data_IF_123502846129
#
_entry.id   IF_123502846129
#
_cell.length_a   1.000
_cell.length_b   1.000
_cell.length_c   1.000
_cell.angle_alpha   90.00
_cell.angle_beta   90.00
_cell.angle_gamma   90.00
#
_symmetry.space_group_name_H-M   'P 1'
#
loop_
_entity.id
_entity.type
_entity.pdbx_description
1 polymer ?
#
# COMPACT_ATOMS: atom_id res chain seq x y z
N UNK A 1 2.57 23.67 -29.10
CA UNK A 1 1.44 24.16 -28.97
C UNK A 1 0.22 23.38 -28.65
N UNK A 2 0.23 22.54 -27.58
CA UNK A 2 -0.33 21.14 -27.29
C UNK A 2 -1.64 21.40 -26.47
N UNK A 3 -2.67 21.58 -27.49
CA UNK A 3 -4.14 21.89 -26.47
C UNK A 3 -4.51 20.66 -26.07
N UNK A 4 -4.49 20.13 -24.22
CA UNK A 4 -4.96 19.36 -23.67
C UNK A 4 -6.59 19.62 -23.68
N UNK A 5 -7.07 18.68 -24.51
CA UNK A 5 -8.91 19.08 -24.46
C UNK A 5 -9.12 17.84 -23.73
N UNK A 6 -9.76 17.61 -22.26
CA UNK A 6 -10.47 16.81 -21.86
C UNK A 6 -12.12 17.26 -21.96
N UNK A 7 -13.19 16.26 -21.92
CA UNK A 7 -13.32 15.08 -21.12
C UNK A 7 -13.64 14.04 -21.62
N UNK A 8 -14.48 12.80 -20.93
CA UNK A 8 -15.12 12.32 -20.05
C UNK A 8 -14.54 11.49 -18.69
N UNK A 9 -14.99 11.62 -17.67
CA UNK A 9 -14.51 10.60 -16.55
C UNK A 9 -13.68 11.07 -16.04
N UNK A 10 -14.00 11.70 -14.64
CA UNK A 10 -13.31 12.22 -13.60
C UNK A 10 -12.60 11.45 -12.89
N UNK A 11 -10.86 12.02 -13.62
CA UNK A 11 -9.63 11.17 -12.70
C UNK A 11 -9.79 11.09 -11.20
N UNK A 12 -9.79 10.06 -10.63
CA UNK A 12 -9.97 9.82 -9.41
C UNK A 12 -8.92 10.77 -8.71
N UNK A 13 -9.02 11.80 -7.74
CA UNK A 13 -8.04 12.54 -7.22
C UNK A 13 -7.03 11.67 -6.18
N UNK A 14 -5.48 11.67 -6.50
CA UNK A 14 -4.75 10.42 -5.89
C UNK A 14 -5.48 10.38 -4.91
N UNK A 15 -5.81 11.84 -3.92
CA UNK A 15 -6.20 11.38 -2.24
C UNK A 15 -7.11 10.18 -1.90
N UNK A 16 -8.53 10.65 -3.65
CA UNK A 16 -9.35 9.27 -3.14
C UNK A 16 -8.81 7.93 -3.39
N UNK A 17 -7.78 7.92 -4.23
CA UNK A 17 -7.16 6.82 -4.16
C UNK A 17 -6.57 5.84 -2.95
N UNK A 18 -6.34 6.28 -2.28
CA UNK A 18 -5.33 6.54 -0.86
C UNK A 18 -7.06 6.23 0.17
N UNK A 19 -7.34 7.11 0.48
CA UNK A 19 -8.87 6.77 0.98
C UNK A 19 -9.22 5.59 1.21
N UNK A 20 -9.53 5.07 -0.28
CA UNK A 20 -10.20 3.65 -1.06
C UNK A 20 -9.44 2.64 -0.67
N UNK A 21 -8.26 2.74 -0.29
CA UNK A 21 -7.04 1.60 0.22
C UNK A 21 -7.16 1.80 1.67
N UNK A 22 -7.31 3.09 2.24
CA UNK A 22 -7.03 3.16 3.76
C UNK A 22 -8.53 2.36 4.70
N UNK A 23 -9.68 2.51 3.60
CA UNK A 23 -10.81 2.16 3.89
C UNK A 23 -11.19 1.00 4.20
N UNK A 24 -10.14 -0.27 3.33
CA UNK A 24 -10.11 -1.20 3.30
C UNK A 24 -9.32 -1.81 4.10
N UNK A 25 -8.17 -1.29 4.85
CA UNK A 25 -8.00 -1.23 5.91
C UNK A 25 -8.47 -1.34 7.35
N UNK A 26 -9.47 -0.54 7.58
CA UNK A 26 -9.87 -0.07 8.86
C UNK A 26 -11.14 -0.91 8.76
N UNK A 27 -11.80 -1.52 7.50
CA UNK A 27 -12.80 -2.35 7.44
C UNK A 27 -12.19 -4.10 8.14
N UNK A 28 -11.03 -3.94 7.64
CA UNK A 28 -10.41 -5.69 7.82
C UNK A 28 -10.09 -5.28 9.14
N UNK A 29 -9.04 -4.29 9.62
CA UNK A 29 -8.71 -4.30 11.36
C UNK A 29 -9.17 -4.12 12.63
N UNK A 30 -10.32 -3.27 11.93
CA UNK A 30 -12.19 -2.97 13.30
C UNK A 30 -12.27 -4.51 13.79
N UNK A 31 -12.59 -4.38 15.29
CA UNK A 31 -13.11 -5.29 15.53
C UNK A 31 -14.21 -5.50 14.98
N UNK A 32 -14.41 -7.19 14.92
CA UNK A 32 -15.64 -7.96 14.53
C UNK A 32 -15.72 -7.82 12.93
N UNK A 33 -14.92 -7.42 11.95
CA UNK A 33 -14.41 -7.14 10.32
C UNK A 33 -14.53 -7.77 10.02
N UNK A 34 -13.93 -9.11 10.40
CA UNK A 34 -13.34 -10.17 10.14
C UNK A 34 -14.65 -11.39 10.33
N UNK A 35 -15.41 -11.11 11.13
CA UNK A 35 -16.50 -11.68 11.75
C UNK A 35 -17.58 -12.03 10.60
N UNK A 36 -18.24 -13.43 10.78
CA UNK A 36 -18.87 -13.64 10.07
C UNK A 36 -20.51 -13.56 11.31
N UNK A 37 -20.59 -13.34 12.28
CA UNK A 37 -21.59 -13.21 12.84
C UNK A 37 -21.74 -11.51 14.02
N UNK A 38 -22.57 -11.28 14.25
CA UNK A 38 -22.30 -9.59 15.03
C UNK A 38 -21.44 -9.97 16.09
N UNK A 39 -20.62 -9.25 16.62
CA UNK A 39 -19.92 -9.37 18.02
C UNK A 39 -20.34 -8.87 19.39
N UNK A 40 -21.22 -9.50 20.01
CA UNK A 40 -22.01 -9.26 21.30
C UNK A 40 -20.77 -8.19 22.28
N UNK A 41 -19.55 -8.60 21.81
CA UNK A 41 -18.61 -7.71 22.65
C UNK A 41 -18.07 -6.31 21.98
N UNK A 42 -18.82 -6.67 20.90
CA UNK A 42 -17.70 -5.25 20.03
C UNK A 42 -17.85 -4.24 20.71
N UNK A 43 -16.52 -3.52 20.52
CA UNK A 43 -16.19 -1.84 21.50
C UNK A 43 -17.34 -1.27 21.10
N UNK A 44 -18.13 -1.06 20.06
CA UNK A 44 -18.97 -0.34 19.30
C UNK A 44 -20.38 -0.76 19.76
N UNK A 45 -21.56 -0.86 20.04
CA UNK A 45 -22.47 -1.38 19.92
C UNK A 45 -23.35 -1.33 18.47
N UNK A 46 -23.55 -2.11 17.72
CA UNK A 46 -23.89 -2.10 16.14
C UNK A 46 -23.72 -2.08 15.35
N UNK A 47 -21.84 -2.76 15.88
CA UNK A 47 -20.98 -2.55 14.49
C UNK A 47 -21.19 -3.99 13.55
N UNK A 48 -21.41 -3.30 12.01
CA UNK A 48 -22.28 -4.08 10.89
C UNK A 48 -21.05 -5.54 11.02
N UNK A 49 -21.32 -6.98 11.15
CA UNK A 49 -20.21 -7.89 10.97
C UNK A 49 -19.88 -8.00 9.31
N UNK A 50 -18.84 -8.56 9.29
CA UNK A 50 -18.38 -9.22 7.78
C UNK A 50 -17.60 -8.07 6.92
N UNK A 51 -17.79 -6.40 7.53
CA UNK A 51 -17.47 -5.20 6.46
C UNK A 51 -15.99 -5.58 6.02
N UNK A 52 -14.89 -6.35 6.84
CA UNK A 52 -13.74 -7.08 5.93
C UNK A 52 -13.99 -7.66 4.88
N UNK A 53 -14.79 -8.44 4.91
CA UNK A 53 -15.24 -9.59 4.22
C UNK A 53 -15.26 -8.94 2.54
N UNK A 54 -16.30 -8.34 2.90
CA UNK A 54 -17.12 -7.82 1.88
C UNK A 54 -15.98 -6.84 1.21
N UNK A 55 -15.30 -5.89 1.82
CA UNK A 55 -14.45 -4.67 1.07
C UNK A 55 -13.02 -6.01 0.61
N UNK A 56 -12.89 -6.66 1.01
CA UNK A 56 -11.78 -7.45 0.53
C UNK A 56 -12.02 -8.03 -0.79
N UNK A 57 -13.31 -8.95 -0.53
CA UNK A 57 -14.17 -9.41 -1.83
C UNK A 57 -14.37 -8.26 -2.90
N UNK A 58 -14.78 -7.72 -2.86
CA UNK A 58 -14.56 -6.00 -3.54
C UNK A 58 -13.52 -5.61 -4.63
N UNK A 59 -12.45 -5.50 -3.72
CA UNK A 59 -11.15 -5.49 -3.79
C UNK A 59 -10.97 -6.63 -4.83
N UNK A 60 -10.96 -8.01 -4.28
CA UNK A 60 -10.65 -9.17 -5.17
C UNK A 60 -11.52 -9.01 -6.57
N UNK A 61 -12.46 -8.73 -6.72
CA UNK A 61 -13.45 -8.33 -7.97
C UNK A 61 -12.71 -7.08 -8.73
N UNK A 62 -12.30 -5.79 -7.91
CA UNK A 62 -11.59 -5.02 -8.78
C UNK A 62 -10.37 -5.28 -9.56
N UNK A 63 -9.23 -5.89 -9.09
CA UNK A 63 -8.42 -6.93 -9.12
C UNK A 63 -8.55 -7.58 -11.05
N UNK A 64 -9.69 -8.40 -10.75
CA UNK A 64 -9.73 -9.34 -11.65
C UNK A 64 -10.35 -8.47 -12.72
N UNK A 65 -11.70 -7.64 -12.31
CA UNK A 65 -11.55 -6.81 -14.10
C UNK A 65 -10.89 -5.57 -13.86
N UNK A 66 -9.29 -5.51 -13.01
CA UNK A 66 -8.73 -4.23 -13.92
C UNK A 66 -7.42 -5.55 -14.71
N UNK A 67 -7.49 -6.59 -14.22
CA UNK A 67 -6.87 -7.47 -15.39
C UNK A 67 -7.57 -7.47 -16.90
N UNK A 68 -8.47 -7.94 -16.50
CA UNK A 68 -9.26 -8.23 -18.20
C UNK A 68 -9.61 -6.89 -18.51
N UNK A 69 -9.37 -5.82 -18.27
CA UNK A 69 -9.08 -4.28 -18.86
C UNK A 69 -8.40 -4.24 -19.63
N UNK A 70 -7.03 -4.14 -18.65
CA UNK A 70 -5.78 -4.44 -19.09
C UNK A 70 -5.42 -5.16 -20.65
N UNK A 71 -6.00 -6.52 -20.18
CA UNK A 71 -6.04 -7.53 -21.28
C UNK A 71 -6.64 -7.22 -22.38
N UNK A 72 -7.60 -6.82 -22.38
CA UNK A 72 -8.86 -6.43 -23.97
C UNK A 72 -8.49 -5.02 -24.45
N UNK A 73 -7.19 -3.87 -23.85
CA UNK A 73 -7.40 -3.08 -24.57
C UNK A 73 -6.05 -2.84 -24.69
N UNK A 74 -6.03 -1.11 -25.77
CA UNK A 74 -4.48 -1.00 -25.90
C UNK A 74 -3.90 0.21 -24.48
N UNK A 75 -3.78 -0.36 -23.98
CA UNK A 75 -3.28 0.54 -22.65
C UNK A 75 -2.10 0.44 -22.55
N UNK A 76 -1.31 -0.17 -23.40
CA UNK A 76 0.63 -0.59 -23.64
C UNK A 76 1.28 -1.07 -22.46
N UNK A 77 0.27 -2.02 -21.85
CA UNK A 77 0.89 -3.19 -20.59
C UNK A 77 1.88 -4.03 -21.84
N UNK A 78 3.44 -4.01 -21.13
CA UNK A 78 4.46 -4.37 -21.36
C UNK A 78 4.21 -6.10 -21.26
N UNK A 79 4.06 -6.91 -21.80
CA UNK A 79 4.03 -8.51 -21.77
C UNK A 79 5.06 -8.72 -21.14
N UNK A 80 6.25 -8.34 -21.17
CA UNK A 80 7.34 -8.68 -20.34
C UNK A 80 7.42 -8.16 -19.23
N UNK A 81 6.81 -7.78 -18.76
CA UNK A 81 6.31 -7.90 -16.87
C UNK A 81 5.65 -8.56 -16.57
N UNK A 82 4.80 -9.61 -17.18
CA UNK A 82 4.12 -10.34 -16.91
C UNK A 82 2.64 -10.58 -16.75
N UNK A 83 2.12 -11.00 -16.04
CA UNK A 83 0.34 -10.67 -15.70
C UNK A 83 0.34 -9.42 -14.99
N UNK A 84 -0.93 -8.65 -15.03
CA UNK A 84 -1.02 -7.44 -14.28
C UNK A 84 -1.40 -7.72 -13.10
N UNK A 85 -1.33 -7.01 -12.02
CA UNK A 85 -1.79 -8.08 -10.48
C UNK A 85 -1.30 -8.92 -10.23
N UNK A 86 -0.26 -9.48 -10.66
CA UNK A 86 0.32 -11.03 -10.71
C UNK A 86 0.46 -11.48 -8.74
N UNK A 87 0.28 -13.08 -8.82
CA UNK A 87 0.82 -13.15 -7.58
C UNK A 87 1.66 -12.97 -6.10
N UNK A 88 3.22 -12.46 -7.22
CA UNK A 88 3.77 -11.54 -6.43
C UNK A 88 3.60 -10.36 -5.89
N UNK A 89 2.92 -9.14 -6.78
CA UNK A 89 2.61 -8.05 -7.03
C UNK A 89 1.68 -8.15 -5.39
N UNK A 90 0.33 -9.28 -5.39
CA UNK A 90 -0.58 -9.07 -4.67
C UNK A 90 0.43 -9.35 -3.10
N UNK A 91 1.32 -10.76 -3.01
CA UNK A 91 1.71 -10.67 -1.73
C UNK A 91 2.84 -9.55 -1.72
N UNK A 92 3.03 -8.82 -2.27
CA UNK A 92 4.73 -7.82 -2.11
C UNK A 92 3.70 -6.91 -1.31
N UNK A 93 2.24 -6.49 -2.35
CA UNK A 93 1.78 -5.57 -1.49
C UNK A 93 1.10 -5.57 -0.03
N UNK A 94 0.21 -7.19 -0.12
CA UNK A 94 -0.17 -7.34 1.23
C UNK A 94 0.91 -7.69 2.33
N UNK A 95 2.24 -7.56 2.17
CA UNK A 95 3.22 -7.56 3.02
C UNK A 95 3.51 -5.95 3.30
N UNK A 96 3.31 -4.60 2.68
CA UNK A 96 3.05 -3.42 2.92
C UNK A 96 2.15 -3.23 4.22
N UNK A 97 1.09 -4.05 4.26
CA UNK A 97 0.43 -3.92 5.44
C UNK A 97 0.66 -4.74 6.90
N UNK A 98 1.49 -5.46 6.26
CA UNK A 98 2.03 -6.84 7.38
C UNK A 98 2.94 -6.65 8.04
N UNK A 99 3.78 -6.80 7.62
CA UNK A 99 5.60 -7.14 7.43
C UNK A 99 6.18 -5.61 7.70
N UNK A 100 5.75 -4.86 7.49
CA UNK A 100 6.11 -3.33 7.30
C UNK A 100 6.13 -2.45 8.60
N UNK A 101 4.46 -2.87 8.49
CA UNK A 101 4.05 -2.09 9.96
C UNK A 101 4.54 -2.83 11.31
N UNK A 102 4.79 -3.86 11.36
CA UNK A 102 5.73 -4.57 12.68
C UNK A 102 7.30 -3.80 12.62
N UNK A 103 7.50 -3.45 11.21
CA UNK A 103 9.26 -3.12 11.07
C UNK A 103 8.76 -1.02 11.28
N UNK A 104 7.99 -0.79 11.82
CA UNK A 104 7.51 0.49 11.99
C UNK A 104 7.61 0.26 13.25
N UNK A 105 6.85 -0.71 13.95
CA UNK A 105 6.65 -0.54 15.49
C UNK A 105 7.65 -0.91 15.94
N UNK A 106 8.85 -1.22 15.55
CA UNK A 106 10.27 -2.09 15.98
C UNK A 106 10.83 -0.18 15.50
N UNK A 107 10.40 0.19 14.75
CA UNK A 107 11.14 1.33 14.69
C UNK A 107 11.06 2.28 15.46
N UNK A 108 9.72 2.43 16.22
CA UNK A 108 9.04 3.34 16.51
C UNK A 108 9.36 3.07 18.67
N UNK A 109 10.45 1.83 18.79
CA UNK A 109 10.61 1.03 20.26
C UNK A 109 9.20 0.88 20.51
N UNK A 110 7.94 0.60 19.58
CA UNK A 110 7.01 -0.66 20.25
C UNK A 110 7.02 -2.29 20.09
N UNK A 111 7.87 -2.72 21.12
CA UNK A 111 7.76 -3.86 21.04
C UNK A 111 6.68 -4.92 21.25
N UNK A 112 6.41 -5.62 20.35
CA UNK A 112 5.15 -6.73 20.53
C UNK A 112 6.00 -8.06 20.57
N UNK A 113 5.42 -8.53 21.59
CA UNK A 113 6.14 -10.06 22.03
C UNK A 113 5.63 -11.00 20.28
N UNK A 114 6.70 -11.98 20.31
CA UNK A 114 6.83 -12.95 19.27
C UNK A 114 5.38 -13.66 18.45
N UNK A 115 4.85 -13.76 19.50
CA UNK A 115 2.85 -14.35 19.40
C UNK A 115 2.21 -13.14 18.82
N UNK A 116 2.43 -11.56 19.22
CA UNK A 116 1.72 -11.02 18.93
C UNK A 116 1.75 -10.45 17.18
N UNK A 117 3.54 -10.58 17.14
CA UNK A 117 3.51 -10.23 15.65
C UNK A 117 2.98 -11.41 14.59
N UNK A 118 3.24 -13.12 14.76
CA UNK A 118 3.03 -13.93 14.47
C UNK A 118 1.63 -14.07 14.13
N UNK A 119 0.75 -13.57 15.16
CA UNK A 119 -0.66 -13.75 15.22
C UNK A 119 -0.92 -12.66 14.03
N UNK A 120 -0.53 -11.22 13.89
CA UNK A 120 -0.63 -10.38 13.32
C UNK A 120 -0.46 -10.77 11.56
N UNK A 121 0.28 -11.37 11.35
CA UNK A 121 1.06 -11.73 10.09
C UNK A 121 -0.09 -13.01 9.50
N UNK A 122 -0.24 -13.61 10.72
CA UNK A 122 -1.29 -15.25 10.40
C UNK A 122 -2.41 -14.36 9.72
N UNK A 123 -3.22 -13.33 10.60
CA UNK A 123 -4.23 -12.65 9.71
C UNK A 123 -4.09 -11.96 9.06
N UNK A 124 -2.83 -11.11 8.48
CA UNK A 124 -2.85 -10.95 6.96
C UNK A 124 -2.92 -11.66 6.23
N UNK A 125 -2.33 -13.04 6.25
CA UNK A 125 -2.33 -14.27 5.48
C UNK A 125 -3.50 -14.92 4.91
N UNK A 126 -4.58 -14.96 5.76
CA UNK A 126 -6.04 -14.92 6.19
C UNK A 126 -6.52 -13.79 5.03
N UNK A 127 -6.21 -12.70 5.11
CA UNK A 127 -6.96 -11.21 4.19
C UNK A 127 -6.66 -11.80 2.74
N UNK A 128 -5.56 -12.31 2.55
CA UNK A 128 -4.38 -12.79 1.57
C UNK A 128 -5.25 -13.88 0.62
N UNK A 129 -5.42 -14.62 1.29
CA UNK A 129 -6.22 -16.23 1.07
C UNK A 129 -7.32 -15.93 0.26
N UNK A 130 -8.60 -14.92 1.39
CA UNK A 130 -9.58 -14.30 0.78
C UNK A 130 -9.22 -13.16 -0.84
N UNK A 131 -8.17 -12.82 -0.53
CA UNK A 131 -7.67 -11.55 -1.99
C UNK A 131 -6.98 -12.99 -3.69
N UNK A 132 -7.34 -13.58 -2.71
CA UNK A 132 -6.88 -15.25 -3.74
C UNK A 132 -5.65 -15.23 -4.02
N UNK A 133 -4.74 -14.85 -2.71
CA UNK A 133 -3.32 -15.17 -3.17
C UNK A 133 -3.26 -17.01 -2.83
N UNK A 134 -1.86 -17.13 -3.54
CA UNK A 134 -1.96 -18.65 -3.46
C UNK A 134 -1.21 -18.89 -1.81
N UNK A 135 -1.39 -20.13 -1.33
CA UNK A 135 -0.89 -20.45 -0.03
C UNK A 135 0.56 -20.80 0.31
N UNK A 136 1.04 -20.91 -0.84
CA UNK A 136 2.99 -20.96 -1.04
C UNK A 136 3.85 -19.49 -1.05
N UNK A 137 2.79 -18.52 -1.10
CA UNK A 137 2.98 -16.62 -0.76
C UNK A 137 2.17 -16.31 0.48
N UNK A 138 1.59 -17.39 1.07
CA UNK A 138 1.67 -17.02 2.32
C UNK A 138 2.24 -17.27 3.75
N UNK A 139 2.97 -16.30 4.16
CA UNK A 139 3.44 -17.05 5.27
C UNK A 139 2.94 -17.05 6.28
N UNK A 140 3.45 -18.11 7.26
CA UNK A 140 2.56 -18.74 8.85
C UNK A 140 3.38 -17.25 9.90
N UNK A 141 4.73 -17.19 9.95
CA UNK A 141 4.74 -16.26 11.37
C UNK A 141 5.67 -15.18 10.54
N UNK A 142 6.54 -14.46 11.31
CA UNK A 142 6.66 -12.83 11.31
C UNK A 142 8.53 -13.05 10.41
N UNK A 143 9.45 -14.18 11.01
CA UNK A 143 10.46 -14.83 10.02
C UNK A 143 10.18 -14.85 8.47
N UNK A 144 9.63 -15.76 8.16
CA UNK A 144 9.24 -16.37 6.60
C UNK A 144 8.33 -14.94 5.85
N UNK A 145 7.66 -14.57 6.59
CA UNK A 145 7.22 -13.10 6.35
C UNK A 145 8.46 -11.77 5.42
N UNK A 146 9.03 -11.68 6.77
CA UNK A 146 10.27 -10.68 6.19
C UNK A 146 11.02 -11.34 5.27
N UNK A 147 11.53 -12.94 4.97
CA UNK A 147 12.39 -13.19 4.21
C UNK A 147 11.89 -13.30 2.42
N UNK A 148 10.40 -13.22 2.97
CA UNK A 148 9.48 -13.62 1.88
C UNK A 148 9.60 -11.70 1.15
N UNK A 149 9.19 -11.16 1.82
CA UNK A 149 9.39 -9.90 1.71
C UNK A 149 10.64 -9.10 0.88
N UNK A 150 12.10 -9.80 1.67
CA UNK A 150 13.08 -9.38 1.09
C UNK A 150 13.18 -9.37 -0.22
N UNK A 151 12.73 -11.28 -0.67
CA UNK A 151 12.95 -11.64 -1.74
C UNK A 151 12.08 -10.62 -3.20
N UNK A 152 10.72 -10.21 -2.85
CA UNK A 152 10.23 -9.50 -3.48
C UNK A 152 10.70 -8.04 -3.60
N UNK A 153 11.15 -7.80 -2.73
CA UNK A 153 11.28 -6.46 -2.66
C UNK A 153 13.36 -6.53 -3.46
N UNK A 154 13.81 -7.24 -3.32
CA UNK A 154 15.03 -7.28 -4.47
C UNK A 154 14.69 -7.33 -5.63
N UNK A 155 13.56 -7.48 -6.24
CA UNK A 155 13.32 -7.76 -7.62
C UNK A 155 12.24 -6.47 -8.08
N UNK A 156 11.51 -5.97 -7.28
CA UNK A 156 10.16 -5.14 -7.74
C UNK A 156 10.59 -3.46 -6.78
N UNK A 157 11.18 -3.75 -5.65
CA UNK A 157 11.80 -2.43 -4.96
C UNK A 157 12.40 -1.50 -5.63
N UNK A 158 12.06 -0.50 -6.96
CA UNK A 158 13.07 0.63 -7.96
C UNK A 158 12.35 1.50 -8.14
N UNK A 159 13.21 2.47 -8.55
CA UNK A 159 12.90 3.69 -8.70
C UNK A 159 12.36 3.60 -10.26
N UNK A 160 11.34 4.76 -10.64
CA UNK A 160 10.43 4.58 -11.99
C UNK A 160 10.02 6.22 -12.06
N UNK A 161 10.14 6.29 -13.75
CA UNK A 161 9.88 7.65 -13.98
C UNK A 161 7.93 7.52 -13.21
N UNK A 162 7.34 6.75 -13.96
CA UNK A 162 5.90 6.74 -13.08
C UNK A 162 5.63 6.56 -11.92
N UNK A 163 6.21 6.00 -11.27
CA UNK A 163 7.01 5.74 -9.67
C UNK A 163 6.96 7.57 -8.92
N UNK A 164 8.01 8.06 -9.48
CA UNK A 164 8.14 9.62 -9.18
C UNK A 164 7.38 10.45 -9.55
N UNK A 165 6.30 10.54 -10.94
CA UNK A 165 5.42 11.14 -11.25
C UNK A 165 4.18 10.99 -10.26
N UNK A 166 3.80 9.52 -9.53
CA UNK A 166 2.34 8.98 -8.90
C UNK A 166 3.09 9.46 -7.49
N UNK A 167 4.28 9.75 -6.83
CA UNK A 167 4.82 9.92 -5.52
C UNK A 167 4.37 11.51 -5.56
N UNK A 168 5.60 12.66 -6.07
CA UNK A 168 4.78 13.73 -6.45
C UNK A 168 3.18 14.05 -6.99
N UNK A 169 2.51 13.41 -7.34
CA UNK A 169 1.02 13.63 -7.16
C UNK A 169 0.76 13.15 -5.80
N UNK A 170 1.23 12.57 -5.10
CA UNK A 170 0.58 12.08 -3.99
C UNK A 170 1.34 12.92 -2.54
N UNK A 171 2.32 14.14 -2.66
CA UNK A 171 3.09 14.58 -1.95
C UNK A 171 2.04 16.02 -1.66
N UNK A 172 2.05 16.52 -3.63
CA UNK A 172 0.80 17.73 -2.98
C UNK A 172 -0.46 17.24 -2.91
N UNK A 173 -0.91 16.47 -3.08
CA UNK A 173 -2.30 15.97 -2.52
C UNK A 173 -2.57 15.87 -0.78
N UNK A 174 -1.31 15.35 -0.48
CA UNK A 174 -1.11 15.44 1.26
C UNK A 174 -0.97 16.92 1.71
N UNK A 175 0.05 17.67 1.05
CA UNK A 175 0.36 19.69 1.27
C UNK A 175 -1.21 19.87 1.47
N UNK A 176 -2.07 19.75 0.85
CA UNK A 176 -3.25 20.42 0.95
C UNK A 176 -4.00 19.64 2.30
N UNK A 177 -3.67 18.80 3.05
CA UNK A 177 -4.44 18.37 3.87
C UNK A 177 -3.78 18.34 5.60
N UNK A 178 -2.41 18.45 5.19
CA UNK A 178 -1.72 18.63 6.21
C UNK A 178 -1.55 20.59 6.99
N UNK A 179 -1.93 20.64 8.29
CA UNK A 179 -1.89 22.32 8.88
C UNK A 179 -0.70 23.06 8.58
N UNK A 180 0.61 22.05 8.42
CA UNK A 180 1.98 22.54 8.47
C UNK A 180 2.75 22.47 7.45
N UNK A 181 3.83 23.21 7.06
CA UNK A 181 4.46 23.32 6.04
C UNK A 181 4.87 22.09 5.55
N UNK A 182 4.79 21.13 4.68
CA UNK A 182 6.06 20.01 3.97
C UNK A 182 6.90 20.54 3.52
N UNK A 183 8.04 21.35 4.26
CA UNK A 183 9.26 21.36 4.38
C UNK A 183 10.09 20.01 4.14
N UNK A 184 11.00 20.14 3.40
CA UNK A 184 11.88 19.13 3.02
C UNK A 184 12.73 18.30 4.35
N UNK A 185 12.54 18.92 5.50
CA UNK A 185 13.05 18.41 6.42
C UNK A 185 12.27 17.72 6.65
N UNK A 186 10.76 17.88 6.85
CA UNK A 186 9.41 17.11 7.67
C UNK A 186 9.40 15.73 6.49
N UNK A 187 9.80 15.78 4.84
CA UNK A 187 10.04 14.50 4.05
C UNK A 187 11.30 13.94 4.47
N UNK A 188 12.14 14.33 5.15
CA UNK A 188 13.15 12.86 5.31
C UNK A 188 12.49 12.05 6.73
N UNK A 189 11.59 12.80 7.59
CA UNK A 189 10.54 11.90 8.56
C UNK A 189 9.79 11.38 8.46
N UNK A 190 9.40 10.64 6.73
CA UNK A 190 8.88 9.60 5.78
C UNK A 190 10.03 9.04 5.26
N UNK A 191 10.98 8.80 6.03
CA UNK A 191 11.73 7.75 5.23
C UNK A 191 11.99 6.77 6.45
N UNK A 192 11.31 5.49 6.35
CA UNK A 192 10.44 4.67 7.36
C UNK A 192 11.54 3.20 6.95
N UNK A 193 12.41 3.28 5.46
CA UNK A 193 12.47 2.44 4.80
C UNK A 193 13.78 2.42 4.03
N UNK A 194 14.74 1.70 5.47
CA UNK A 194 16.63 1.77 5.11
C UNK A 194 16.61 0.26 4.06
N UNK A 195 18.14 -0.17 3.29
CA UNK A 195 19.17 0.97 3.17
C UNK A 195 19.14 1.68 1.65
N UNK A 196 18.89 2.94 1.43
CA UNK A 196 19.53 3.79 0.37
C UNK A 196 20.16 4.43 0.96
N UNK A 197 22.04 4.12 0.75
CA UNK A 197 23.22 5.02 1.23
C UNK A 197 22.96 6.50 0.82
N UNK A 198 22.38 7.62 0.49
CA UNK A 198 22.58 8.66 0.34
C UNK A 198 22.38 9.61 1.95
N UNK A 199 23.40 10.13 2.42
CA UNK A 199 23.08 11.45 3.42
C UNK A 199 22.16 12.35 2.67
N UNK A 200 21.30 12.88 3.42
CA UNK A 200 20.33 13.88 3.02
C UNK A 200 21.49 14.90 3.33
N UNK A 201 22.27 15.29 1.94
CA UNK A 201 22.81 16.58 1.20
C UNK A 201 22.25 17.61 1.56
N UNK A 202 22.67 18.64 2.20
CA UNK A 202 21.66 19.86 1.67
C UNK A 202 21.39 20.36 0.32
N UNK A 203 20.31 20.46 0.27
CA UNK A 203 19.65 21.12 -1.01
C UNK A 203 20.70 22.28 -1.20
N UNK A 204 21.33 21.85 -2.25
CA UNK A 204 22.33 23.25 -2.37
C UNK A 204 21.01 24.38 -3.03
N UNK A 205 21.48 25.93 -2.70
CA UNK A 205 20.51 26.28 -3.33
C UNK A 205 21.11 26.72 -4.61
N UNK A 206 20.69 26.77 -6.15
CA UNK A 206 20.59 27.30 -7.35
C UNK A 206 21.42 29.09 -7.30
N UNK A 207 22.67 28.15 -7.75
CA UNK A 207 23.72 29.13 -8.14
C UNK A 207 22.98 30.67 -8.72
N UNK A 208 23.14 31.73 -8.32
CA UNK A 208 22.63 33.33 -8.70
C UNK A 208 23.05 32.88 -10.40
N UNK A 209 22.11 32.91 -11.58
CA UNK A 209 22.59 33.19 -13.08
C UNK A 209 22.71 34.64 -13.13
N UNK A 210 24.00 34.58 -12.75
CA UNK A 210 25.09 35.73 -13.47
C UNK A 210 24.89 35.18 -15.51
N UNK A 211 24.18 36.44 -15.77
CA UNK A 211 24.40 37.57 -17.27
C UNK A 211 23.39 38.81 -17.12
#
# INVERSE_FOLDING_TARGET
MFRSSRPPGTRKSAMRRVIETSQLVIDVLKPGGMSLAPDPNALVPGTPPRQGIQSTTEVRLMHAAIRHLIRSSSYGWDRAWGQPINQEDLAGTLMTFSTIVLRGFEKLNVHLSSQQQDDFIRFWSHVGRMMGIHEDLLPQDYGQAKTLFRSIARRQLRGSELGRSLMAALLGAYEKQIPVPFSPRNQCKLRLLPPWGGSCGPVGRPAPTSV
#
